data_IF_578717924401
#
_entry.id   IF_578717924401
#
_cell.length_a   1.000
_cell.length_b   1.000
_cell.length_c   1.000
_cell.angle_alpha   90.00
_cell.angle_beta   90.00
_cell.angle_gamma   90.00
#
_symmetry.space_group_name_H-M   'P 1'
#
loop_
_entity.id
_entity.type
_entity.pdbx_description
1 polymer ?
#
# COMPACT_ATOMS: atom_id res chain seq x y z
N UNK A 1 30.18 29.56 0.10
CA UNK A 1 29.04 29.42 0.71
C UNK A 1 28.41 28.00 0.78
N UNK A 2 28.72 27.38 2.25
CA UNK A 2 28.27 25.95 2.25
C UNK A 2 26.74 26.25 2.00
N UNK A 3 26.28 25.37 0.93
CA UNK A 3 25.18 24.04 0.95
C UNK A 3 25.05 23.87 1.95
N UNK A 4 24.19 23.69 2.80
CA UNK A 4 23.41 23.61 3.80
C UNK A 4 22.34 22.32 3.03
N UNK A 5 22.49 21.34 2.67
CA UNK A 5 21.63 20.55 2.15
C UNK A 5 20.93 19.79 3.82
N UNK A 6 19.86 20.06 3.46
CA UNK A 6 18.78 19.48 4.86
C UNK A 6 18.34 18.27 4.53
N UNK A 7 19.14 17.33 4.44
CA UNK A 7 18.90 16.13 4.22
C UNK A 7 18.11 15.37 5.30
N UNK A 8 17.19 14.86 5.28
CA UNK A 8 15.87 14.41 6.15
C UNK A 8 16.56 12.43 5.42
N UNK A 9 16.20 11.93 6.54
CA UNK A 9 16.24 10.38 6.45
C UNK A 9 14.66 10.36 6.64
N UNK A 10 13.87 9.15 6.37
CA UNK A 10 12.80 9.07 6.77
C UNK A 10 12.36 6.77 6.30
N UNK A 11 11.61 6.63 7.24
CA UNK A 11 11.03 4.98 6.62
C UNK A 11 10.33 5.17 5.51
N UNK A 12 10.88 4.77 4.27
CA UNK A 12 9.43 4.60 2.92
C UNK A 12 8.23 4.20 3.54
N UNK A 13 8.12 2.86 3.64
CA UNK A 13 7.04 2.44 4.04
C UNK A 13 7.13 1.11 5.63
N UNK A 14 6.99 -0.42 4.87
CA UNK A 14 7.12 -1.47 6.08
C UNK A 14 8.78 -1.78 6.54
N UNK A 15 8.68 -1.80 7.81
CA UNK A 15 9.57 -2.17 8.89
C UNK A 15 9.56 -4.14 8.68
N UNK A 16 10.61 -4.44 9.36
CA UNK A 16 10.61 -5.67 9.60
C UNK A 16 10.14 -6.49 10.96
N UNK A 17 8.92 -7.10 10.69
CA UNK A 17 7.78 -7.76 11.26
C UNK A 17 8.90 -8.43 12.51
N UNK A 18 8.52 -8.23 13.85
CA UNK A 18 9.03 -9.13 14.66
C UNK A 18 8.85 -10.86 14.49
N UNK A 19 9.39 -12.10 14.82
CA UNK A 19 8.95 -13.02 14.39
C UNK A 19 7.76 -13.40 15.29
N UNK A 20 7.67 -12.82 16.45
CA UNK A 20 6.53 -13.34 17.32
C UNK A 20 5.34 -12.68 16.62
N UNK A 21 5.82 -11.23 15.96
CA UNK A 21 4.38 -10.68 15.47
C UNK A 21 3.85 -11.94 14.29
N UNK A 22 4.32 -12.17 13.89
CA UNK A 22 4.54 -13.55 12.43
C UNK A 22 3.71 -14.66 13.18
N UNK A 23 4.24 -14.99 14.05
CA UNK A 23 3.41 -16.44 14.80
C UNK A 23 2.30 -15.85 15.59
N UNK A 24 1.93 -14.67 15.79
CA UNK A 24 0.34 -14.54 16.07
C UNK A 24 -0.49 -14.39 15.30
N UNK A 25 -0.05 -13.70 14.03
CA UNK A 25 -1.05 -13.49 12.63
C UNK A 25 -1.06 -14.85 12.25
N UNK A 26 -0.10 -16.08 12.54
CA UNK A 26 -0.68 -17.51 12.30
C UNK A 26 -1.64 -17.94 13.37
N UNK A 27 -1.37 -17.78 14.10
CA UNK A 27 -2.10 -18.09 15.29
C UNK A 27 -3.87 -17.76 15.36
N UNK A 28 -4.27 -16.38 14.95
CA UNK A 28 -5.17 -15.59 14.78
C UNK A 28 -5.82 -16.27 13.36
N UNK A 29 -5.32 -16.39 12.44
CA UNK A 29 -5.64 -17.01 11.26
C UNK A 29 -6.08 -18.66 11.70
N UNK A 30 -5.12 -18.82 12.45
CA UNK A 30 -5.65 -20.43 12.91
C UNK A 30 -6.73 -20.70 14.15
N UNK A 31 -7.59 -19.41 14.42
CA UNK A 31 -8.62 -19.32 15.41
C UNK A 31 -7.93 -19.43 16.84
N UNK A 32 -6.64 -19.40 17.15
CA UNK A 32 -5.90 -19.51 18.51
C UNK A 32 -5.58 -18.45 19.14
N UNK A 33 -6.09 -17.01 18.64
CA UNK A 33 -6.08 -15.69 19.15
C UNK A 33 -7.63 -15.48 19.02
N UNK A 34 -8.15 -14.76 20.14
CA UNK A 34 -8.74 -13.57 19.80
C UNK A 34 -8.99 -12.27 19.01
N UNK A 35 -9.17 -11.87 18.36
CA UNK A 35 -9.18 -10.30 17.58
C UNK A 35 -8.51 -9.68 18.98
N UNK A 36 -8.89 -9.23 19.83
CA UNK A 36 -8.44 -8.32 20.67
C UNK A 36 -7.36 -8.87 21.18
N UNK A 37 -6.81 -9.71 21.46
CA UNK A 37 -5.78 -10.29 21.76
C UNK A 37 -4.54 -10.21 20.64
N UNK A 38 -4.44 -10.56 19.31
CA UNK A 38 -4.13 -10.22 18.65
C UNK A 38 -3.86 -8.82 17.82
N UNK A 39 -4.79 -8.09 18.15
CA UNK A 39 -4.89 -6.54 18.35
C UNK A 39 -4.03 -5.65 18.99
N UNK A 40 -4.26 -6.38 20.21
CA UNK A 40 -2.88 -6.23 21.54
C UNK A 40 -1.43 -6.42 20.82
N UNK A 41 -1.11 -7.19 20.47
CA UNK A 41 0.31 -7.84 19.67
C UNK A 41 0.40 -6.41 18.81
N UNK A 42 -0.44 -6.40 17.89
CA UNK A 42 -0.24 -5.44 16.32
C UNK A 42 0.01 -4.11 17.25
N UNK A 43 -0.77 -3.60 18.21
CA UNK A 43 0.10 -2.46 19.27
C UNK A 43 1.37 -2.62 19.65
N UNK A 44 1.47 -3.82 20.42
CA UNK A 44 2.83 -3.88 20.68
C UNK A 44 3.93 -3.69 19.88
N UNK A 45 3.53 -4.24 18.86
CA UNK A 45 4.73 -4.05 17.95
C UNK A 45 5.13 -2.50 17.19
N UNK A 46 3.74 -2.03 16.92
CA UNK A 46 3.96 -0.29 16.87
C UNK A 46 4.58 0.38 17.49
N UNK A 47 4.25 0.10 18.70
CA UNK A 47 5.19 0.67 19.77
C UNK A 47 6.18 0.35 19.80
N UNK A 48 6.65 -0.59 19.88
CA UNK A 48 8.20 -0.99 19.41
C UNK A 48 8.89 -0.58 18.14
N UNK A 49 8.06 -0.40 16.83
CA UNK A 49 8.86 0.52 15.87
C UNK A 49 9.30 2.13 15.70
N UNK A 50 8.36 2.35 16.90
CA UNK A 50 7.80 3.85 16.94
C UNK A 50 9.38 4.13 17.97
N UNK A 51 9.43 3.50 18.80
CA UNK A 51 10.40 3.71 19.50
C UNK A 51 11.86 3.45 18.84
N UNK A 52 11.94 2.41 18.22
CA UNK A 52 12.86 2.45 17.20
C UNK A 52 13.29 3.88 16.46
N UNK A 53 12.35 3.51 15.60
CA UNK A 53 12.68 5.28 14.69
C UNK A 53 13.00 6.20 15.59
N UNK A 54 12.85 6.37 17.01
CA UNK A 54 12.34 7.50 17.40
C UNK A 54 14.31 7.53 18.48
N UNK A 55 14.54 6.50 18.70
CA UNK A 55 15.82 6.46 19.29
C UNK A 55 17.09 6.74 17.71
N UNK A 56 16.37 6.17 16.74
CA UNK A 56 17.49 6.44 15.90
C UNK A 56 17.44 7.95 15.63
N UNK A 57 16.99 8.45 15.45
CA UNK A 57 16.58 9.96 15.95
C UNK A 57 16.05 10.90 14.78
N UNK A 58 15.02 9.65 14.36
CA UNK A 58 14.03 9.91 12.98
C UNK A 58 13.28 11.23 13.51
N UNK A 59 13.08 12.21 12.56
CA UNK A 59 11.55 13.13 12.83
C UNK A 59 10.36 12.93 12.59
N UNK A 60 10.56 11.95 11.23
CA UNK A 60 9.46 11.25 10.58
C UNK A 60 8.88 9.90 10.95
N UNK A 61 7.91 9.69 11.48
CA UNK A 61 7.49 8.26 12.36
C UNK A 61 6.46 7.44 11.60
N UNK A 62 6.51 6.48 11.10
CA UNK A 62 5.29 5.73 10.95
C UNK A 62 5.08 4.26 12.29
N UNK A 63 3.83 3.72 11.39
CA UNK A 63 3.83 2.77 12.22
C UNK A 63 4.24 1.23 11.53
N UNK A 64 5.55 1.09 10.69
CA UNK A 64 6.19 0.76 10.01
C UNK A 64 5.82 -0.90 10.02
N UNK A 65 3.94 -0.34 9.23
CA UNK A 65 2.50 -1.03 8.41
C UNK A 65 3.04 -2.44 9.25
N UNK A 66 3.14 -2.59 10.63
CA UNK A 66 2.74 -3.81 11.02
C UNK A 66 1.66 -4.38 11.41
N UNK A 67 0.64 -3.67 11.02
CA UNK A 67 -0.90 -4.04 10.81
C UNK A 67 -1.51 -5.15 9.63
N UNK A 68 -0.31 -4.74 8.76
CA UNK A 68 -0.63 -4.79 7.23
C UNK A 68 0.11 -6.02 6.97
N UNK A 69 -0.87 -7.13 6.29
CA UNK A 69 -0.21 -7.95 5.36
C UNK A 69 0.84 -7.67 5.08
N UNK A 70 0.35 -6.91 3.95
CA UNK A 70 1.30 -6.37 2.99
C UNK A 70 0.94 -4.48 2.64
N UNK A 71 2.10 -4.00 2.02
CA UNK A 71 1.16 -2.51 1.59
C UNK A 71 0.26 -2.20 1.12
N UNK A 72 -0.59 -2.89 0.43
CA UNK A 72 -1.63 -3.34 -0.64
C UNK A 72 -2.72 -3.39 -0.17
N UNK A 73 -2.87 -4.53 0.89
CA UNK A 73 -3.60 -5.13 2.14
C UNK A 73 -4.95 -4.66 2.58
N UNK A 74 -4.40 -3.12 2.87
CA UNK A 74 -5.77 -2.22 3.12
C UNK A 74 -7.01 -1.98 2.72
N UNK A 75 -6.57 -1.97 1.34
CA UNK A 75 -8.23 -1.70 0.41
C UNK A 75 -8.58 -2.98 0.50
N UNK A 76 -8.25 -3.85 -0.03
CA UNK A 76 -8.63 -5.02 -0.26
C UNK A 76 -9.33 -5.93 1.24
N UNK A 77 -8.66 -5.12 2.57
CA UNK A 77 -9.56 -5.50 3.82
C UNK A 77 -10.70 -4.52 4.47
N UNK A 78 -10.88 -2.88 4.00
CA UNK A 78 -11.47 -2.25 3.89
C UNK A 78 -12.31 -1.75 2.91
N UNK A 79 -13.24 -2.59 1.73
CA UNK A 79 -14.18 -2.76 0.81
C UNK A 79 -14.59 -4.27 0.60
N UNK A 80 -15.50 -3.47 0.05
CA UNK A 80 -16.19 -5.07 -0.33
C UNK A 80 -15.61 -4.81 -2.15
N UNK A 81 -16.35 -6.09 -2.51
CA UNK A 81 -16.30 -6.26 -4.09
C UNK A 81 -14.64 -6.44 -4.35
N UNK A 82 -13.64 -7.21 -3.65
CA UNK A 82 -12.20 -7.25 -3.69
C UNK A 82 -12.64 -9.05 -3.25
N UNK A 83 -12.54 -9.92 -4.17
CA UNK A 83 -12.71 -11.74 -3.64
C UNK A 83 -11.17 -12.13 -3.74
N UNK A 84 -11.38 -13.26 -3.24
CA UNK A 84 -9.98 -14.23 -3.82
C UNK A 84 -9.63 -14.51 -5.30
N UNK A 85 -8.52 -14.24 -5.86
CA UNK A 85 -7.96 -13.68 -7.00
C UNK A 85 -7.72 -15.33 -7.94
N UNK A 86 -8.08 -14.49 -8.63
CA UNK A 86 -7.82 -15.55 -10.04
C UNK A 86 -6.55 -15.09 -10.99
N UNK A 87 -5.13 -14.83 -10.40
CA UNK A 87 -4.52 -14.85 -11.95
C UNK A 87 -3.95 -13.42 -11.66
N UNK A 88 -2.53 -13.77 -11.95
CA UNK A 88 -1.40 -12.73 -13.06
C UNK A 88 -1.82 -11.63 -12.31
N UNK A 89 -0.78 -11.20 -11.62
CA UNK A 89 -0.23 -9.72 -11.08
C UNK A 89 0.91 -9.56 -12.05
N UNK A 90 0.63 -9.12 -13.35
CA UNK A 90 1.62 -8.93 -14.48
C UNK A 90 2.94 -7.52 -14.21
N UNK A 91 1.70 -6.82 -13.13
CA UNK A 91 3.08 -5.88 -12.81
C UNK A 91 4.11 -6.02 -11.81
N UNK A 92 3.79 -7.10 -11.00
CA UNK A 92 5.31 -7.99 -10.67
C UNK A 92 6.46 -9.02 -11.38
N UNK A 93 5.85 -9.28 -12.74
CA UNK A 93 6.75 -9.52 -13.77
C UNK A 93 7.42 -10.64 -13.28
N UNK A 94 8.21 -11.14 -13.80
CA UNK A 94 9.25 -12.31 -13.61
C UNK A 94 10.14 -11.81 -12.01
N UNK A 95 9.29 -11.46 -11.02
CA UNK A 95 9.99 -11.09 -9.94
C UNK A 95 10.25 -12.41 -9.09
N UNK A 96 10.73 -13.62 -10.88
CA UNK A 96 11.15 -15.05 -10.12
C UNK A 96 12.47 -14.09 -9.50
N UNK A 97 12.57 -14.28 -8.65
CA UNK A 97 13.65 -13.90 -7.59
C UNK A 97 15.18 -13.68 -8.35
N UNK A 98 15.23 -12.73 -9.28
CA UNK A 98 16.46 -12.14 -9.58
C UNK A 98 17.99 -13.42 -9.60
N UNK A 99 18.20 -13.50 -10.57
CA UNK A 99 19.76 -13.68 -10.71
C UNK A 99 20.41 -12.92 -9.48
N UNK A 100 20.64 -13.51 -8.44
CA UNK A 100 21.42 -12.82 -7.10
C UNK A 100 20.61 -12.87 -6.04
N UNK A 101 19.87 -12.91 -5.77
CA UNK A 101 18.87 -12.97 -4.50
C UNK A 101 18.92 -14.51 -4.21
N UNK A 102 19.27 -15.35 -3.47
CA UNK A 102 19.45 -16.70 -3.51
C UNK A 102 17.99 -17.17 -3.31
N UNK A 103 17.48 -18.94 -3.83
CA UNK A 103 16.78 -19.25 -3.86
C UNK A 103 15.56 -19.55 -2.93
N UNK A 104 15.45 -18.61 -2.41
CA UNK A 104 13.96 -17.74 -1.26
C UNK A 104 13.06 -17.35 -2.44
N UNK A 105 11.85 -18.50 -3.02
CA UNK A 105 11.08 -18.46 -3.24
C UNK A 105 9.75 -17.06 -2.42
N UNK A 106 9.70 -15.89 -2.48
CA UNK A 106 8.95 -15.00 -1.99
C UNK A 106 7.83 -15.17 -2.54
N UNK A 107 7.12 -15.94 -2.01
CA UNK A 107 5.41 -16.26 -1.39
C UNK A 107 4.95 -15.14 -2.44
N UNK A 108 4.39 -14.93 -4.15
CA UNK A 108 3.82 -13.86 -4.82
C UNK A 108 2.53 -13.56 -4.27
N UNK A 109 2.36 -12.34 -3.89
CA UNK A 109 1.74 -11.75 -3.50
C UNK A 109 0.27 -12.74 -4.06
N UNK A 110 -0.71 -13.19 -3.42
CA UNK A 110 -2.53 -13.68 -3.92
C UNK A 110 -2.68 -11.92 -4.43
N UNK A 111 -3.06 -12.27 -5.93
CA UNK A 111 -3.50 -11.38 -6.40
C UNK A 111 -4.94 -11.03 -6.66
N UNK A 112 -5.77 -9.95 -6.04
CA UNK A 112 -7.25 -10.48 -5.78
C UNK A 112 -7.90 -10.09 -7.31
N UNK A 113 -9.03 -10.77 -6.82
CA UNK A 113 -10.01 -10.72 -8.51
C UNK A 113 -10.93 -9.33 -7.49
N UNK A 114 -11.54 -9.10 -8.68
CA UNK A 114 -12.43 -8.10 -8.98
C UNK A 114 -13.92 -8.97 -9.03
N UNK A 115 -14.96 -8.86 -7.67
CA UNK A 115 -15.85 -9.79 -7.37
C UNK A 115 -17.34 -8.89 -7.88
N UNK A 116 -17.03 -7.63 -7.51
CA UNK A 116 -18.08 -6.62 -7.50
C UNK A 116 -17.65 -5.56 -7.48
N UNK A 117 -18.46 -4.04 -7.70
CA UNK A 117 -18.19 -2.79 -7.41
C UNK A 117 -17.90 -2.80 -6.10
N UNK A 118 -17.03 -1.94 -5.89
CA UNK A 118 -15.91 -1.41 -4.88
C UNK A 118 -16.92 -0.75 -3.59
N UNK A 119 -16.77 -0.58 -2.71
CA UNK A 119 -17.98 -0.14 -1.86
C UNK A 119 -17.01 -0.21 -0.24
N UNK A 120 -16.68 0.85 0.25
CA UNK A 120 -15.83 1.29 1.48
C UNK A 120 -16.56 0.50 2.47
N UNK A 121 -16.07 -0.13 3.67
CA UNK A 121 -16.75 -0.64 4.48
C UNK A 121 -16.36 0.39 6.27
N UNK A 122 -15.00 0.34 6.05
CA UNK A 122 -14.19 1.32 6.58
C UNK A 122 -12.98 2.21 5.98
N UNK A 123 -12.83 2.85 6.83
CA UNK A 123 -11.13 3.41 6.58
C UNK A 123 -10.48 2.88 6.28
N UNK A 124 -8.80 2.92 5.64
CA UNK A 124 -8.06 2.05 5.27
C UNK A 124 -6.95 2.51 6.33
N UNK A 125 -6.40 3.76 6.76
CA UNK A 125 -5.52 3.90 8.06
C UNK A 125 -5.82 4.96 8.92
N UNK A 126 -7.23 5.18 8.87
CA UNK A 126 -7.41 6.24 10.18
C UNK A 126 -7.35 5.49 11.33
N UNK A 127 -7.06 4.13 12.00
CA UNK A 127 -7.23 3.91 13.03
C UNK A 127 -5.80 3.72 12.95
N UNK A 128 -4.76 3.28 11.76
CA UNK A 128 -3.51 3.21 12.44
C UNK A 128 -2.81 4.25 12.08
N UNK A 129 -3.12 5.78 11.73
CA UNK A 129 -2.86 7.34 12.06
C UNK A 129 -3.28 7.19 13.17
N UNK A 130 -4.32 7.62 13.46
CA UNK A 130 -4.89 7.90 15.29
C UNK A 130 -4.33 7.23 16.68
N UNK A 131 -4.02 5.84 16.43
CA UNK A 131 -2.82 5.47 16.52
C UNK A 131 -1.33 5.71 17.20
N UNK A 132 -0.66 5.62 15.69
CA UNK A 132 0.31 6.20 15.90
C UNK A 132 0.76 7.52 16.35
N UNK A 133 0.03 8.82 16.03
CA UNK A 133 0.01 10.00 16.65
C UNK A 133 -0.38 10.63 18.03
N UNK A 134 -1.02 9.28 18.86
CA UNK A 134 -0.73 9.49 19.93
C UNK A 134 0.46 8.48 20.57
N UNK A 135 1.01 8.18 19.96
CA UNK A 135 2.50 7.38 20.52
C UNK A 135 3.83 8.08 20.69
N UNK A 136 3.48 9.27 19.63
CA UNK A 136 5.19 10.20 18.97
C UNK A 136 4.21 11.65 19.28
N UNK A 137 5.71 12.47 19.26
CA UNK A 137 5.69 13.92 19.18
C UNK A 137 6.45 14.25 18.18
N UNK A 138 6.89 13.42 17.20
CA UNK A 138 6.91 13.54 16.06
C UNK A 138 6.27 13.78 15.24
N UNK A 139 6.13 13.56 13.68
CA UNK A 139 5.70 13.77 12.41
C UNK A 139 5.16 12.87 12.44
N UNK A 140 4.05 12.36 12.33
CA UNK A 140 3.34 10.78 12.28
C UNK A 140 2.81 10.93 10.78
N UNK A 141 3.72 9.95 9.92
CA UNK A 141 3.46 9.88 8.33
C UNK A 141 2.86 8.38 8.05
N UNK A 142 1.67 8.50 7.38
CA UNK A 142 1.01 7.33 6.82
C UNK A 142 1.27 7.33 5.18
N UNK A 143 1.16 5.69 4.78
CA UNK A 143 1.20 5.31 3.30
C UNK A 143 0.06 4.60 3.10
N UNK A 144 -0.32 5.42 1.86
CA UNK A 144 -1.10 4.34 0.48
C UNK A 144 -0.61 4.07 -0.31
N UNK A 145 -1.35 3.07 -1.15
CA UNK A 145 -0.82 2.68 -2.52
C UNK A 145 -1.50 3.47 -2.96
N UNK A 146 -0.85 3.63 -4.34
CA UNK A 146 -0.88 4.80 -5.84
C UNK A 146 -2.64 3.58 -6.19
N UNK A 147 -3.47 4.52 -6.42
CA UNK A 147 -4.33 3.62 -7.83
C UNK A 147 -4.09 2.51 -8.79
N UNK A 148 -3.56 3.16 -9.42
CA UNK A 148 -2.83 2.89 -10.57
C UNK A 148 -2.05 1.08 -10.36
N UNK A 149 -1.79 1.09 -8.85
CA UNK A 149 -1.09 -0.03 -8.45
C UNK A 149 -2.25 -1.41 -8.33
N UNK A 150 -3.86 -1.17 -8.72
CA UNK A 150 -4.57 -1.87 -8.43
C UNK A 150 -4.98 -2.58 -9.89
N UNK A 151 -4.35 -2.03 -11.33
CA UNK A 151 -4.23 -2.24 -12.09
C UNK A 151 -4.19 -3.76 -12.39
N UNK A 152 -3.13 -4.19 -11.32
CA UNK A 152 -2.75 -6.09 -11.55
C UNK A 152 -3.89 -6.78 -10.91
N UNK A 153 -5.15 -6.61 -10.30
CA UNK A 153 -6.40 -7.09 -9.69
C UNK A 153 -7.64 -7.26 -10.77
N UNK A 154 -7.02 -6.56 -12.27
CA UNK A 154 -7.90 -6.52 -13.39
C UNK A 154 -7.78 -7.88 -14.32
N UNK A 155 -9.11 -8.52 -14.29
CA UNK A 155 -8.91 -9.63 -15.17
C UNK A 155 -10.44 -9.72 -16.04
N UNK A 156 -10.46 -10.60 -16.77
CA UNK A 156 -11.02 -10.73 -18.33
C UNK A 156 -12.97 -10.32 -17.10
N UNK A 157 -13.00 -11.83 -16.30
CA UNK A 157 -13.82 -11.54 -14.97
C UNK A 157 -14.30 -10.14 -14.23
N UNK A 158 -13.41 -9.62 -14.86
CA UNK A 158 -13.63 -7.96 -13.81
C UNK A 158 -14.77 -6.90 -14.95
N UNK A 159 -14.99 -7.38 -15.86
CA UNK A 159 -15.83 -6.69 -16.63
C UNK A 159 -17.87 -6.97 -16.08
N UNK A 160 -17.37 -8.18 -15.49
CA UNK A 160 -19.04 -8.27 -14.86
C UNK A 160 -19.09 -7.26 -13.89
N UNK A 161 -18.42 -6.64 -13.01
CA UNK A 161 -18.61 -5.61 -12.36
C UNK A 161 -18.17 -3.56 -12.93
N UNK A 162 -17.32 -3.99 -13.86
CA UNK A 162 -17.04 -2.46 -14.11
C UNK A 162 -16.72 -2.96 -15.83
N UNK A 163 -17.48 -1.77 -16.46
CA UNK A 163 -17.15 -1.91 -17.96
C UNK A 163 -15.52 -1.84 -18.20
N UNK A 164 -15.26 -0.89 -17.90
CA UNK A 164 -13.47 -0.83 -18.02
C UNK A 164 -12.43 -0.36 -16.84
N UNK A 165 -11.36 -1.04 -17.36
CA UNK A 165 -10.26 -0.93 -16.30
C UNK A 165 -10.30 0.55 -15.78
N UNK A 166 -10.45 1.28 -16.31
CA UNK A 166 -10.21 2.55 -16.28
C UNK A 166 -11.70 3.04 -15.14
N UNK A 167 -12.83 2.84 -15.14
CA UNK A 167 -14.27 2.98 -14.06
C UNK A 167 -13.31 1.80 -13.08
N UNK A 168 -13.12 1.33 -13.24
CA UNK A 168 -12.17 0.06 -11.78
C UNK A 168 -11.06 1.38 -11.04
N UNK A 169 -10.24 2.08 -12.05
CA UNK A 169 -8.97 2.62 -11.15
C UNK A 169 -9.82 3.95 -10.42
N UNK A 170 -10.86 4.48 -11.56
CA UNK A 170 -11.54 5.64 -10.60
C UNK A 170 -12.14 5.43 -9.48
N UNK A 171 -12.98 4.53 -9.19
CA UNK A 171 -13.43 3.47 -7.85
C UNK A 171 -12.39 3.99 -6.67
N UNK A 172 -10.86 3.02 -7.42
CA UNK A 172 -10.62 2.94 -6.33
C UNK A 172 -9.97 4.61 -6.03
N UNK A 173 -9.46 5.31 -6.80
CA UNK A 173 -9.26 6.74 -6.62
C UNK A 173 -9.90 7.54 -5.52
N UNK A 174 -11.09 7.55 -5.63
CA UNK A 174 -12.16 7.96 -4.99
C UNK A 174 -11.96 7.41 -4.14
N UNK A 175 -12.03 6.22 -3.37
CA UNK A 175 -11.85 5.82 -1.97
C UNK A 175 -10.94 6.64 -0.98
N UNK A 176 -9.30 6.16 -2.30
CA UNK A 176 -8.25 6.44 -1.65
C UNK A 176 -8.22 8.49 -1.30
N UNK A 177 -9.10 9.24 -2.27
CA UNK A 177 -9.15 10.10 -1.34
C UNK A 177 -10.22 10.77 -0.62
N UNK A 178 -10.98 9.94 -0.33
CA UNK A 178 -12.23 10.09 0.90
C UNK A 178 -11.24 9.75 2.17
N UNK A 179 -10.05 8.56 2.14
CA UNK A 179 -9.24 8.83 3.33
C UNK A 179 -8.19 9.50 3.05
N UNK A 180 -7.90 9.99 2.27
CA UNK A 180 -6.78 11.44 2.37
C UNK A 180 -7.63 12.73 2.99
N UNK A 181 -8.67 13.28 2.34
CA UNK A 181 -9.32 14.12 2.66
C UNK A 181 -9.66 13.52 4.53
N UNK A 182 -10.36 12.50 4.86
CA UNK A 182 -10.43 12.06 6.75
C UNK A 182 -8.99 12.25 7.07
N UNK A 183 -7.68 11.51 7.06
CA UNK A 183 -6.37 11.85 7.77
C UNK A 183 -6.54 13.52 7.72
N UNK A 184 -6.15 14.07 6.35
CA UNK A 184 -6.07 15.54 7.02
C UNK A 184 -6.98 16.02 7.96
N UNK A 185 -7.95 15.70 7.77
CA UNK A 185 -9.58 16.41 9.22
C UNK A 185 -8.85 16.04 10.25
N UNK A 186 -8.40 14.64 10.47
CA UNK A 186 -7.91 14.40 11.40
C UNK A 186 -6.63 15.03 12.02
N UNK A 187 -5.90 15.57 11.16
CA UNK A 187 -4.81 16.34 11.23
C UNK A 187 -3.47 15.71 10.84
N UNK A 188 -3.50 14.89 9.95
CA UNK A 188 -1.98 14.30 8.81
C UNK A 188 -1.34 15.75 8.61
N UNK A 189 -0.30 15.80 8.33
CA UNK A 189 0.65 16.54 7.32
C UNK A 189 1.31 15.85 6.68
N UNK A 190 1.37 14.31 6.68
CA UNK A 190 2.35 13.81 6.05
C UNK A 190 1.73 12.52 5.18
N UNK A 191 1.10 12.67 3.91
CA UNK A 191 0.93 11.13 3.64
C UNK A 191 1.25 11.01 2.60
N UNK A 192 2.14 9.75 2.20
CA UNK A 192 2.77 9.58 0.70
C UNK A 192 2.06 8.22 0.33
N UNK A 193 1.94 8.12 -0.91
CA UNK A 193 1.50 7.76 -2.29
C UNK A 193 2.49 6.44 -2.58
N UNK A 194 2.29 5.86 -2.44
CA UNK A 194 3.36 4.52 -3.25
C UNK A 194 3.12 3.82 -4.56
N UNK A 195 4.03 4.74 -5.58
CA UNK A 195 4.09 4.09 -6.64
C UNK A 195 5.31 3.04 -7.27
N UNK A 196 5.63 2.10 -6.61
CA UNK A 196 6.47 1.08 -6.90
C UNK A 196 6.43 1.20 -8.63
N UNK A 197 5.37 1.01 -9.31
CA UNK A 197 4.95 0.42 -10.57
C UNK A 197 5.73 1.60 -11.75
N UNK A 198 5.95 3.11 -11.16
CA UNK A 198 6.52 3.79 -12.11
C UNK A 198 7.71 3.72 -12.30
N UNK A 199 8.86 3.48 -11.52
CA UNK A 199 10.32 2.94 -11.89
C UNK A 199 10.59 1.93 -12.84
N UNK A 200 9.43 0.60 -12.67
CA UNK A 200 9.52 -0.29 -13.64
C UNK A 200 9.23 -0.36 -14.79
N UNK A 201 8.51 0.78 -15.08
CA UNK A 201 8.54 1.14 -16.94
C UNK A 201 9.46 2.07 -17.44
N UNK A 202 10.58 2.22 -16.39
CA UNK A 202 12.36 2.88 -17.03
C UNK A 202 12.99 1.47 -17.24
N UNK A 203 12.63 0.58 -17.03
CA UNK A 203 13.35 -0.88 -17.26
C UNK A 203 12.84 -0.97 -18.85
N UNK A 204 13.57 -1.36 -19.69
CA UNK A 204 13.24 -1.75 -20.97
C UNK A 204 12.77 -3.17 -21.21
N UNK A 205 13.11 -3.82 -20.26
CA UNK A 205 12.67 -4.98 -19.99
C UNK A 205 11.29 -5.55 -19.66
N UNK A 206 11.15 -4.34 -18.90
CA UNK A 206 9.55 -4.33 -18.64
C UNK A 206 8.99 -3.84 -19.20
N UNK A 207 9.30 -2.86 -20.19
CA UNK A 207 8.29 -2.47 -21.47
C UNK A 207 8.28 -3.04 -21.99
N UNK A 208 9.09 -4.01 -22.37
CA UNK A 208 8.65 -4.96 -23.82
C UNK A 208 7.59 -5.47 -23.71
N UNK A 209 8.05 -6.10 -22.22
CA UNK A 209 6.70 -7.02 -21.43
C UNK A 209 5.45 -6.74 -21.43
N UNK A 210 5.12 -5.37 -21.25
CA UNK A 210 3.55 -4.62 -21.30
C UNK A 210 3.20 -4.49 -23.02
N UNK A 211 4.43 -3.69 -23.81
CA UNK A 211 4.10 -3.63 -24.87
C UNK A 211 3.79 -4.50 -25.87
N UNK A 212 4.11 -5.51 -25.78
CA UNK A 212 3.60 -7.28 -26.49
C UNK A 212 2.17 -7.39 -25.89
N UNK A 213 2.24 -6.94 -24.65
CA UNK A 213 0.71 -7.25 -24.84
C UNK A 213 -0.59 -6.43 -24.87
N UNK A 214 -0.06 -5.47 -25.39
CA UNK A 214 -0.93 -4.33 -26.18
C UNK A 214 -0.93 -3.18 -25.20
N UNK A 215 -0.43 -3.01 -24.23
CA UNK A 215 -0.38 -1.90 -23.32
C UNK A 215 0.37 -0.74 -23.61
N UNK A 216 -0.21 0.52 -23.83
CA UNK A 216 0.06 1.71 -24.28
C UNK A 216 0.58 1.96 -22.97
N UNK A 217 1.74 2.21 -22.80
CA UNK A 217 2.49 2.64 -21.26
C UNK A 217 2.84 4.30 -21.43
N UNK A 218 2.48 4.71 -22.10
CA UNK A 218 2.91 6.49 -21.99
C UNK A 218 1.17 6.85 -21.38
N UNK A 219 -0.09 6.12 -22.30
CA UNK A 219 -1.47 6.62 -21.64
C UNK A 219 -1.27 5.83 -20.46
N UNK A 220 -1.11 4.56 -19.68
CA UNK A 220 -1.24 4.11 -18.89
C UNK A 220 -0.59 5.03 -17.61
N UNK A 221 0.48 5.80 -18.05
CA UNK A 221 1.28 6.54 -17.24
C UNK A 221 0.85 7.78 -16.77
N UNK A 222 0.29 8.52 -17.93
CA UNK A 222 -0.56 10.10 -17.86
C UNK A 222 -2.04 9.57 -16.89
N UNK A 223 -2.48 8.47 -17.27
CA UNK A 223 -3.88 7.90 -16.34
C UNK A 223 -3.49 7.72 -14.78
N UNK A 224 -2.11 7.16 -14.39
CA UNK A 224 -2.22 6.84 -12.96
C UNK A 224 -1.32 8.00 -12.53
N UNK A 225 -1.09 9.25 -13.17
CA UNK A 225 -0.53 10.48 -13.06
C UNK A 225 -2.12 11.11 -12.47
N UNK A 226 -2.94 10.72 -13.35
CA UNK A 226 -4.40 11.81 -13.30
C UNK A 226 -5.23 11.32 -12.16
N UNK A 227 -4.75 9.76 -11.60
CA UNK A 227 -5.26 9.46 -10.52
C UNK A 227 -4.71 9.71 -9.00
N UNK A 228 -3.28 9.96 -9.15
CA UNK A 228 -2.64 10.49 -7.97
C UNK A 228 -3.06 11.43 -7.82
N UNK A 229 -3.00 12.02 -8.93
CA UNK A 229 -3.36 14.15 -8.52
C UNK A 229 -4.84 14.27 -8.12
N UNK A 230 -5.61 13.23 -8.37
CA UNK A 230 -7.08 13.07 -7.78
C UNK A 230 -7.27 12.62 -6.39
N UNK A 231 -6.82 11.88 -6.01
CA UNK A 231 -6.01 11.14 -4.35
C UNK A 231 -5.62 12.56 -3.90
N UNK A 232 -4.84 13.40 -4.36
CA UNK A 232 -4.24 14.24 -3.28
C UNK A 232 -4.96 15.58 -3.50
N UNK A 233 -5.85 15.97 -4.45
CA UNK A 233 -6.87 16.62 -4.73
C UNK A 233 -6.32 18.12 -4.23
N UNK A 234 -7.29 18.95 -3.62
CA UNK A 234 -6.85 20.61 -3.59
C UNK A 234 -5.86 20.50 -2.29
N UNK A 235 -5.54 19.08 -1.25
CA UNK A 235 -4.50 19.45 -0.50
C UNK A 235 -3.25 19.79 -0.83
N UNK A 236 -2.33 21.05 -0.14
CA UNK A 236 -0.96 21.09 -0.61
C UNK A 236 0.26 19.75 -0.81
N UNK A 237 0.52 19.71 -1.61
CA UNK A 237 1.88 18.91 -2.07
C UNK A 237 3.02 19.37 -1.37
#
# INVERSE_FOLDING_TARGET
MKILVNARADTVGSLLRPPWLKTARERYAAGGLSAAEFKRLEDAAVDEVVRLQEDAGLEVITDGEMRRVSFQSQLAEAVEGLGEPSIYAYLWGDWSGTEGIGDKLIARPKSLGITGRLRRRRHLSVEEFVYLRARTMRTPKVTLPSPSLFANFWSEGSTEAYATLDDFLWDVAEILREEVDELVRLGATYVQLDAPQYPLLLEEKTRRFYEERGWDLDLWLSKGIELDNHVIGAHPT
#
